data_IF_284123585306
#
_entry.id   IF_284123585306
#
_cell.length_a   1.000
_cell.length_b   1.000
_cell.length_c   1.000
_cell.angle_alpha   90.00
_cell.angle_beta   90.00
_cell.angle_gamma   90.00
#
_symmetry.space_group_name_H-M   'P 1'
#
loop_
_entity.id
_entity.type
_entity.pdbx_description
1 polymer ?
#
# COMPACT_ATOMS: atom_id res chain seq x y z
N UNK A 1 -5.49 -21.39 13.32
CA UNK A 1 -6.17 -20.32 14.27
C UNK A 1 -5.76 -19.19 14.53
N UNK A 2 -4.58 -19.04 15.70
CA UNK A 2 -3.63 -17.67 15.88
C UNK A 2 -3.64 -17.20 14.74
N UNK A 3 -3.05 -17.66 13.67
CA UNK A 3 -2.32 -16.60 12.56
C UNK A 3 -3.21 -16.06 11.73
N UNK A 4 -4.77 -16.66 12.02
CA UNK A 4 -5.81 -16.17 10.80
C UNK A 4 -6.28 -15.18 12.03
N UNK A 5 -6.59 -15.54 13.43
CA UNK A 5 -6.92 -13.94 14.30
C UNK A 5 -5.63 -13.20 14.30
N UNK A 6 -4.35 -13.20 14.64
CA UNK A 6 -3.36 -12.17 14.12
C UNK A 6 -3.75 -11.56 12.94
N UNK A 7 -3.65 -11.85 11.52
CA UNK A 7 -4.25 -11.47 10.53
C UNK A 7 -5.22 -10.38 10.81
N UNK A 8 -6.95 -11.03 11.04
CA UNK A 8 -7.73 -10.10 11.18
C UNK A 8 -7.36 -8.76 12.17
N UNK A 9 -6.90 -9.48 12.83
CA UNK A 9 -6.87 -7.61 14.13
C UNK A 9 -5.78 -6.77 13.54
N UNK A 10 -5.13 -7.42 12.68
CA UNK A 10 -4.15 -6.16 11.36
C UNK A 10 -4.97 -5.65 11.16
N UNK A 11 -5.35 -6.57 10.11
CA UNK A 11 -6.59 -5.53 9.33
C UNK A 11 -7.66 -4.65 9.26
N UNK A 12 -8.01 -5.50 10.71
CA UNK A 12 -8.91 -3.94 12.07
C UNK A 12 -8.21 -3.28 11.86
N UNK A 13 -6.88 -3.39 12.44
CA UNK A 13 -6.40 -2.17 13.29
C UNK A 13 -5.50 -1.10 12.34
N UNK A 14 -5.42 -1.49 10.88
CA UNK A 14 -5.49 -0.59 9.49
C UNK A 14 -6.82 0.20 9.00
N UNK A 15 -7.99 -0.18 9.56
CA UNK A 15 -9.34 0.08 9.00
C UNK A 15 -9.56 1.10 9.80
N UNK A 16 -9.50 0.99 11.45
CA UNK A 16 -9.48 1.49 12.47
C UNK A 16 -8.62 2.80 12.16
N UNK A 17 -7.32 2.85 12.25
CA UNK A 17 -6.35 3.49 12.19
C UNK A 17 -6.82 4.85 10.94
N UNK A 18 -7.27 4.39 9.90
CA UNK A 18 -7.34 4.94 8.52
C UNK A 18 -8.68 5.86 8.71
N UNK A 19 -9.53 5.60 9.47
CA UNK A 19 -10.53 5.94 9.81
C UNK A 19 -10.31 7.02 11.30
N UNK A 20 -9.30 7.15 11.63
CA UNK A 20 -8.66 8.03 13.12
C UNK A 20 -8.43 8.98 12.18
N UNK A 21 -7.41 9.24 11.36
CA UNK A 21 -7.06 10.06 10.19
C UNK A 21 -7.78 10.86 9.56
N UNK A 22 -9.42 10.14 9.45
CA UNK A 22 -9.95 10.62 8.42
C UNK A 22 -11.34 11.13 9.30
N UNK A 23 -11.60 11.08 10.59
CA UNK A 23 -12.49 11.41 11.69
C UNK A 23 -12.31 12.04 12.45
N UNK A 24 -10.93 12.05 12.64
CA UNK A 24 -10.23 13.12 14.27
C UNK A 24 -9.71 14.29 13.55
N UNK A 25 -10.19 15.63 13.89
CA UNK A 25 -9.93 16.76 13.34
C UNK A 25 -8.30 16.75 13.90
N UNK A 26 -8.18 16.50 15.50
CA UNK A 26 -7.09 16.59 16.23
C UNK A 26 -5.83 15.33 16.42
N UNK A 27 -6.33 14.65 15.37
CA UNK A 27 -5.91 13.33 15.23
C UNK A 27 -3.86 13.44 15.56
N UNK A 28 -3.47 12.98 16.16
CA UNK A 28 -2.36 13.01 16.25
C UNK A 28 -1.01 11.38 16.15
N UNK A 29 -0.14 12.33 15.14
CA UNK A 29 1.07 11.58 14.07
C UNK A 29 1.46 10.29 15.07
N UNK A 30 1.83 10.62 16.48
CA UNK A 30 2.38 9.48 17.36
C UNK A 30 1.74 8.13 17.35
N UNK A 31 0.28 8.81 17.27
CA UNK A 31 -0.94 7.44 17.49
C UNK A 31 -1.07 6.47 16.32
N UNK A 32 -1.39 7.71 15.11
CA UNK A 32 -1.68 6.58 13.90
C UNK A 32 -0.16 6.07 13.84
N UNK A 33 1.03 6.17 14.03
CA UNK A 33 1.74 5.47 13.20
C UNK A 33 2.34 4.67 14.40
N UNK A 34 2.37 4.59 15.77
CA UNK A 34 2.10 3.48 16.70
C UNK A 34 1.00 2.42 16.12
N UNK A 35 -0.22 3.13 15.86
CA UNK A 35 -1.07 2.16 15.56
C UNK A 35 -1.02 1.30 13.92
N UNK A 36 -0.24 1.78 12.85
CA UNK A 36 0.10 1.39 11.59
C UNK A 36 0.88 0.46 11.98
N UNK A 37 2.26 0.63 12.63
CA UNK A 37 3.41 -0.27 13.11
C UNK A 37 2.84 -1.07 13.71
N UNK A 38 1.78 -1.18 14.61
CA UNK A 38 0.92 -2.43 15.33
C UNK A 38 0.53 -3.41 13.86
N UNK A 39 0.07 -2.62 13.28
CA UNK A 39 -1.08 -3.44 12.09
C UNK A 39 -0.26 -4.27 11.21
N UNK A 40 0.85 -3.33 10.04
CA UNK A 40 1.92 -3.78 9.56
C UNK A 40 2.60 -5.20 10.04
N UNK A 41 3.12 -4.99 11.89
CA UNK A 41 3.86 -6.04 12.49
C UNK A 41 2.82 -7.69 12.02
N UNK A 42 1.69 -6.98 12.39
CA UNK A 42 0.55 -8.59 12.67
C UNK A 42 0.04 -8.56 11.16
N UNK A 43 0.23 -8.09 9.83
CA UNK A 43 0.26 -8.83 8.70
C UNK A 43 1.67 -9.18 7.99
N UNK A 44 2.31 -8.57 8.32
CA UNK A 44 3.81 -8.61 8.10
C UNK A 44 3.91 -10.42 8.37
N UNK A 45 4.07 -10.50 9.67
CA UNK A 45 4.52 -12.06 10.24
C UNK A 45 3.34 -12.87 9.54
N UNK A 46 2.02 -12.75 9.65
CA UNK A 46 0.94 -13.40 8.95
C UNK A 46 1.24 -13.71 7.92
N UNK A 47 1.33 -12.93 6.90
CA UNK A 47 2.09 -12.76 5.63
C UNK A 47 3.09 -13.88 5.32
N UNK A 48 3.96 -13.89 6.25
CA UNK A 48 5.10 -14.46 5.85
C UNK A 48 4.71 -15.74 6.19
N UNK A 49 3.98 -16.33 7.34
CA UNK A 49 3.29 -17.40 7.53
C UNK A 49 2.91 -18.23 6.53
N UNK A 50 1.92 -17.58 5.54
CA UNK A 50 1.61 -17.88 4.63
C UNK A 50 2.18 -17.92 2.79
N UNK A 51 3.29 -17.59 3.23
CA UNK A 51 4.18 -17.41 2.14
C UNK A 51 3.86 -16.32 1.13
N UNK A 52 2.91 -15.33 1.58
CA UNK A 52 2.19 -14.10 0.31
C UNK A 52 3.64 -13.15 0.74
N UNK A 53 4.24 -13.07 0.25
CA UNK A 53 5.85 -12.79 -0.10
C UNK A 53 5.53 -10.81 -0.34
N UNK A 54 5.07 -11.26 -1.44
CA UNK A 54 4.38 -9.50 -2.13
C UNK A 54 3.67 -8.83 -0.86
N UNK A 55 2.71 -9.20 -0.12
CA UNK A 55 1.92 -8.94 0.97
C UNK A 55 2.99 -8.38 2.54
N UNK A 56 3.43 -9.29 2.61
CA UNK A 56 4.84 -9.68 3.05
C UNK A 56 5.69 -8.21 3.44
N UNK A 57 6.29 -8.24 2.22
CA UNK A 57 7.01 -7.11 1.71
C UNK A 57 6.06 -5.53 1.95
N UNK A 58 5.23 -5.51 1.37
CA UNK A 58 4.80 -4.37 1.33
C UNK A 58 4.09 -3.91 3.05
N UNK A 59 3.76 -4.76 3.70
CA UNK A 59 3.44 -4.81 4.87
C UNK A 59 5.05 -4.13 5.63
N UNK A 60 5.93 -4.74 5.29
CA UNK A 60 7.39 -4.76 6.34
C UNK A 60 8.28 -3.42 5.84
N UNK A 61 7.74 -2.57 4.83
CA UNK A 61 7.92 -1.34 4.15
C UNK A 61 6.82 -0.05 5.06
N UNK A 62 6.12 -0.67 5.20
CA UNK A 62 5.09 0.02 6.02
C UNK A 62 5.74 0.27 7.46
N UNK A 63 5.66 -1.11 7.89
CA UNK A 63 6.08 -1.21 9.12
C UNK A 63 7.12 -0.44 9.65
N UNK A 64 8.20 -0.37 8.52
CA UNK A 64 9.64 0.14 8.20
C UNK A 64 9.62 1.54 8.32
N UNK A 65 8.89 2.42 7.75
CA UNK A 65 8.38 3.92 7.37
C UNK A 65 8.07 4.28 8.79
N UNK A 66 6.82 3.52 9.49
CA UNK A 66 6.57 4.16 10.85
C UNK A 66 6.92 3.99 11.57
N UNK A 67 8.06 3.27 11.75
CA UNK A 67 8.80 3.11 13.05
C UNK A 67 10.39 4.77 12.91
N UNK A 68 10.51 4.59 11.37
CA UNK A 68 11.46 5.64 11.37
C UNK A 68 10.86 6.77 11.69
N UNK A 69 9.61 7.60 11.34
CA UNK A 69 8.68 7.97 11.50
C UNK A 69 8.65 8.66 13.07
N UNK A 70 8.52 7.53 14.26
CA UNK A 70 8.28 7.37 15.69
C UNK A 70 9.43 7.89 16.30
N UNK A 71 10.40 7.43 15.58
CA UNK A 71 12.06 8.11 15.76
C UNK A 71 12.49 9.32 15.53
N UNK A 72 11.36 10.29 14.79
CA UNK A 72 11.39 11.81 14.51
C UNK A 72 13.03 11.78 12.88
N UNK A 73 13.00 10.60 12.21
CA UNK A 73 13.36 10.79 11.61
C UNK A 73 12.92 11.54 10.02
N UNK A 74 14.00 12.34 9.27
CA UNK A 74 13.49 13.01 8.32
C UNK A 74 13.38 12.43 7.31
N UNK A 75 12.50 11.66 6.64
CA UNK A 75 12.30 11.27 5.25
C UNK A 75 12.10 11.91 3.84
N UNK A 76 11.94 13.25 4.07
CA UNK A 76 12.01 14.35 2.97
C UNK A 76 13.37 14.80 2.60
N UNK A 77 14.74 13.80 3.54
CA UNK A 77 16.09 14.24 2.77
C UNK A 77 16.56 13.30 1.37
N UNK A 78 15.07 12.66 1.46
CA UNK A 78 15.96 11.51 0.03
C UNK A 78 15.68 12.05 -1.48
N UNK A 79 16.90 12.20 -2.29
CA UNK A 79 16.18 13.07 -3.37
C UNK A 79 15.86 12.05 -4.43
N UNK A 80 14.72 11.81 -4.93
CA UNK A 80 14.30 10.75 -6.24
C UNK A 80 14.25 11.64 -7.35
N UNK A 81 14.73 11.60 -8.52
CA UNK A 81 14.68 12.06 -10.05
C UNK A 81 13.35 11.42 -10.74
N UNK A 82 12.28 12.33 -10.88
CA UNK A 82 10.97 12.30 -11.44
C UNK A 82 11.58 11.01 -12.86
N UNK A 83 12.34 11.52 -13.48
CA UNK A 83 12.63 10.95 -14.62
C UNK A 83 12.75 8.96 -14.16
N UNK A 84 13.98 8.88 -13.18
CA UNK A 84 14.16 7.90 -12.71
C UNK A 84 13.13 6.96 -12.35
N UNK A 85 12.21 7.62 -11.69
CA UNK A 85 10.81 6.69 -10.73
C UNK A 85 9.83 6.80 -12.29
N UNK A 86 9.65 7.49 -13.25
CA UNK A 86 8.43 7.33 -14.01
C UNK A 86 9.34 6.14 -15.44
N UNK A 87 10.70 6.35 -15.51
CA UNK A 87 11.22 4.93 -15.91
C UNK A 87 11.04 3.65 -15.47
N UNK A 88 11.28 3.91 -14.65
CA UNK A 88 10.83 2.14 -13.51
C UNK A 88 9.76 1.73 -13.47
N UNK A 89 8.57 2.76 -12.98
CA UNK A 89 7.05 2.36 -13.27
C UNK A 89 7.13 2.10 -14.40
N UNK A 90 7.31 2.90 -15.76
CA UNK A 90 6.86 2.30 -17.28
C UNK A 90 7.34 0.35 -17.30
N UNK A 91 9.11 0.15 -16.73
CA UNK A 91 9.26 -1.09 -17.32
C UNK A 91 8.25 -1.74 -16.32
N UNK A 92 8.38 -1.64 -14.85
CA UNK A 92 7.16 -2.45 -13.86
C UNK A 92 6.06 -2.85 -14.68
N UNK A 93 5.42 -1.63 -15.35
CA UNK A 93 3.77 -2.09 -16.24
C UNK A 93 4.14 -2.99 -17.57
N UNK A 94 5.16 -2.54 -17.95
CA UNK A 94 5.42 -3.43 -18.99
C UNK A 94 5.72 -4.82 -18.97
N UNK A 95 6.60 -5.12 -17.98
CA UNK A 95 6.84 -5.97 -17.34
C UNK A 95 5.56 -6.96 -16.89
N UNK A 96 4.58 -6.43 -16.60
CA UNK A 96 3.59 -7.02 -15.82
C UNK A 96 2.93 -7.44 -17.36
N UNK A 97 2.66 -6.51 -17.68
CA UNK A 97 1.58 -6.58 -19.24
C UNK A 97 2.57 -7.41 -19.92
N UNK A 98 3.68 -7.28 -20.16
CA UNK A 98 4.19 -8.35 -21.18
C UNK A 98 3.91 -10.22 -20.93
N UNK A 99 4.20 -10.18 -19.17
CA UNK A 99 4.04 -11.34 -18.55
C UNK A 99 3.06 -12.05 -19.00
N UNK A 100 1.64 -11.34 -18.83
CA UNK A 100 0.22 -12.22 -19.22
C UNK A 100 0.04 -12.98 -20.90
N UNK A 101 1.15 -12.18 -21.78
CA UNK A 101 1.47 -12.98 -22.94
C UNK A 101 2.35 -14.43 -22.66
N UNK A 102 3.26 -14.65 -21.98
CA UNK A 102 4.40 -14.88 -22.18
C UNK A 102 4.80 -16.31 -21.09
N UNK A 103 4.23 -16.22 -20.22
CA UNK A 103 4.40 -17.02 -18.90
C UNK A 103 2.74 -17.66 -18.77
N UNK A 104 2.70 -18.67 -17.51
CA UNK A 104 1.78 -19.55 -16.65
C UNK A 104 1.15 -18.13 -16.17
N UNK A 105 -0.67 -18.71 -16.06
CA UNK A 105 -1.47 -17.43 -15.55
C UNK A 105 -0.98 -17.26 -14.03
N UNK A 106 -0.69 -18.04 -13.20
CA UNK A 106 0.00 -17.97 -11.75
C UNK A 106 1.24 -17.41 -11.56
N UNK A 107 2.47 -17.36 -12.74
CA UNK A 107 3.77 -16.77 -12.48
C UNK A 107 3.15 -15.52 -13.27
N UNK A 108 2.07 -15.11 -14.02
CA UNK A 108 1.54 -13.58 -14.23
C UNK A 108 1.16 -12.85 -13.08
N UNK A 109 0.44 -13.83 -11.98
CA UNK A 109 -0.03 -12.83 -10.77
C UNK A 109 1.23 -13.00 -9.54
N UNK A 110 1.96 -13.48 -9.61
CA UNK A 110 3.26 -13.06 -8.94
C UNK A 110 3.90 -11.94 -9.58
N UNK A 111 4.28 -12.10 -10.79
CA UNK A 111 4.88 -10.57 -11.21
C UNK A 111 3.57 -9.53 -11.22
N UNK A 112 2.44 -9.71 -11.46
CA UNK A 112 1.52 -8.63 -10.88
C UNK A 112 1.50 -7.97 -9.62
N UNK A 113 1.81 -9.06 -8.30
CA UNK A 113 2.04 -8.74 -7.47
C UNK A 113 2.98 -8.27 -6.88
N UNK A 114 4.15 -8.17 -7.39
CA UNK A 114 5.47 -7.64 -7.65
C UNK A 114 5.53 -6.57 -8.19
N UNK A 115 5.06 -5.93 -9.11
CA UNK A 115 4.11 -4.54 -9.86
C UNK A 115 3.69 -4.07 -8.88
N UNK A 116 2.90 -4.55 -8.25
CA UNK A 116 1.84 -3.91 -6.67
C UNK A 116 2.66 -3.73 -5.92
N UNK A 117 3.74 -4.48 -5.49
CA UNK A 117 4.56 -4.32 -4.45
C UNK A 117 5.59 -2.87 -4.66
N UNK A 118 5.49 -2.91 -6.31
CA UNK A 118 6.86 -1.81 -5.95
C UNK A 118 5.87 -0.10 -6.29
N UNK A 119 4.64 -0.62 -6.58
CA UNK A 119 3.48 0.92 -6.85
C UNK A 119 3.54 1.33 -4.66
N UNK A 120 3.09 0.32 -4.26
CA UNK A 120 2.43 0.42 -2.51
C UNK A 120 3.67 0.98 -2.00
N UNK A 121 4.77 0.38 -2.15
CA UNK A 121 6.20 0.91 -1.61
C UNK A 121 6.52 2.60 -2.22
N UNK A 122 6.96 2.46 -3.37
CA UNK A 122 6.85 4.07 -3.95
C UNK A 122 6.36 5.11 -3.53
N UNK A 123 5.23 4.91 -3.98
CA UNK A 123 3.97 5.86 -3.76
C UNK A 123 3.61 6.16 -2.56
N UNK A 124 3.82 5.22 -1.32
CA UNK A 124 3.85 5.66 0.24
C UNK A 124 5.58 6.40 0.44
N UNK A 125 6.15 5.94 -0.09
CA UNK A 125 7.26 6.36 0.35
C UNK A 125 7.44 8.21 -0.45
N UNK A 126 7.14 8.36 -1.38
CA UNK A 126 7.26 9.21 -2.13
C UNK A 126 6.10 10.29 -1.46
N UNK A 127 4.92 9.96 -1.41
CA UNK A 127 3.88 10.85 -0.91
C UNK A 127 3.99 10.95 1.04
N UNK A 128 5.03 10.34 1.72
CA UNK A 128 5.62 10.58 3.35
C UNK A 128 6.32 11.72 2.71
N UNK A 129 7.48 11.79 1.66
CA UNK A 129 8.39 12.90 0.89
C UNK A 129 7.51 13.82 0.76
N UNK A 130 6.67 13.99 0.86
CA UNK A 130 5.51 14.96 -0.04
C UNK A 130 6.23 15.63 -1.53
N UNK A 131 6.80 14.63 -2.29
CA UNK A 131 7.49 14.88 -3.65
C UNK A 131 5.80 14.73 -4.52
N UNK A 132 4.92 13.81 -4.44
CA UNK A 132 3.58 13.38 -4.95
C UNK A 132 2.56 14.05 -4.73
N UNK A 133 1.39 14.16 -5.13
CA UNK A 133 0.33 15.07 -4.81
C UNK A 133 -0.80 14.14 -4.36
N UNK A 134 -1.64 13.86 -3.08
CA UNK A 134 -2.06 13.52 -2.90
C UNK A 134 -3.42 12.30 -3.86
N UNK A 135 -4.03 13.04 -4.83
CA UNK A 135 -4.61 12.13 -6.39
C UNK A 135 -3.48 11.26 -7.56
N UNK A 136 -1.98 11.37 -7.05
CA UNK A 136 -1.44 10.81 -7.71
C UNK A 136 -0.70 9.22 -7.07
N UNK A 137 -1.20 9.94 -5.36
CA UNK A 137 -0.68 8.65 -4.40
C UNK A 137 -2.06 7.67 -4.36
N UNK A 138 -3.12 7.91 -4.19
CA UNK A 138 -4.23 7.36 -4.44
C UNK A 138 -4.68 6.72 -5.67
N UNK A 139 -3.66 6.97 -7.12
CA UNK A 139 -4.17 6.42 -8.67
C UNK A 139 -2.89 5.15 -8.28
N UNK A 140 -2.18 5.01 -7.94
CA UNK A 140 -0.93 4.35 -7.57
C UNK A 140 -1.56 3.42 -6.59
N UNK A 141 -2.51 3.88 -5.48
CA UNK A 141 -3.03 2.34 -4.66
C UNK A 141 -3.99 1.71 -5.14
N UNK A 142 -4.81 2.53 -6.36
CA UNK A 142 -6.13 1.78 -6.65
C UNK A 142 -5.58 0.43 -7.99
N UNK A 143 -4.37 1.07 -8.41
CA UNK A 143 -3.62 0.20 -9.04
C UNK A 143 -3.15 -0.90 -8.23
N UNK A 144 -2.33 -0.54 -7.18
CA UNK A 144 -1.59 -1.76 -6.54
C UNK A 144 -2.59 -2.30 -5.76
N UNK A 145 -3.18 -1.99 -4.72
CA UNK A 145 -4.47 -3.10 -4.52
C UNK A 145 -4.91 -3.64 -5.41
N UNK A 146 -5.65 -3.56 -6.87
CA UNK A 146 -6.29 -4.27 -7.45
C UNK A 146 -5.44 -5.00 -8.39
N UNK A 147 -3.96 -5.08 -8.37
CA UNK A 147 -3.06 -5.91 -8.94
C UNK A 147 -2.69 -7.10 -7.67
N UNK A 148 -2.94 -6.80 -6.75
CA UNK A 148 -2.31 -8.14 -6.06
C UNK A 148 -3.46 -8.73 -5.61
N UNK A 149 -4.93 -8.64 -5.54
CA UNK A 149 -5.96 -9.52 -5.36
C UNK A 149 -5.38 -10.59 -5.50
N UNK A 150 -5.52 -11.39 -7.02
CA UNK A 150 -5.06 -12.44 -7.43
C UNK A 150 -4.07 -13.45 -6.69
N UNK A 151 -3.03 -13.05 -6.22
CA UNK A 151 -1.98 -13.05 -5.49
C UNK A 151 -2.11 -13.37 -4.43
N UNK A 152 -3.10 -12.66 -3.31
CA UNK A 152 -3.37 -12.94 -2.25
C UNK A 152 -4.77 -14.12 -2.39
N UNK A 153 -5.50 -13.99 -3.39
CA UNK A 153 -6.39 -15.19 -3.22
C UNK A 153 -5.90 -16.37 -3.42
N UNK A 154 -4.36 -16.76 -4.52
CA UNK A 154 -3.95 -17.84 -4.40
C UNK A 154 -2.68 -18.34 -3.17
N UNK A 155 -2.42 -17.38 -2.42
CA UNK A 155 -1.68 -17.50 -0.83
C UNK A 155 -2.70 -17.28 0.14
N UNK A 156 -4.00 -17.63 -0.18
CA UNK A 156 -5.05 -17.38 0.92
C UNK A 156 -5.19 -16.65 2.01
N UNK A 157 -4.37 -15.67 1.34
CA UNK A 157 -4.13 -14.67 2.54
C UNK A 157 -5.62 -13.40 2.83
N UNK A 158 -6.65 -13.99 3.15
CA UNK A 158 -7.71 -13.37 3.35
C UNK A 158 -7.79 -12.03 3.95
N UNK A 159 -7.28 -12.41 5.40
CA UNK A 159 -6.97 -10.35 5.80
C UNK A 159 -6.72 -9.39 5.23
N UNK A 160 -5.79 -9.64 4.74
CA UNK A 160 -4.90 -8.47 3.49
C UNK A 160 -5.93 -8.30 2.42
N UNK A 161 -6.46 -9.48 1.76
CA UNK A 161 -7.54 -9.65 0.41
C UNK A 161 -8.54 -8.13 0.63
N UNK A 162 -9.07 -8.29 2.01
CA UNK A 162 -10.39 -8.05 2.47
C UNK A 162 -9.58 -6.19 2.70
N UNK A 163 -8.69 -6.45 3.36
CA UNK A 163 -7.84 -4.74 3.40
C UNK A 163 -7.60 -3.96 2.36
N UNK A 164 -6.89 -4.98 1.15
CA UNK A 164 -7.04 -4.37 -0.42
C UNK A 164 -8.12 -4.08 -1.10
N UNK A 165 -9.46 -4.30 -0.78
CA UNK A 165 -10.87 -4.70 -1.96
C UNK A 165 -10.97 -2.75 -0.90
N UNK A 166 -11.07 -2.92 0.11
CA UNK A 166 -11.38 -1.44 0.85
C UNK A 166 -10.83 -0.83 0.71
N UNK A 167 -9.31 -0.57 0.51
CA UNK A 167 -8.25 0.45 0.23
C UNK A 167 -8.71 0.88 -1.18
N UNK A 168 -8.76 -0.16 -2.00
CA UNK A 168 -9.06 0.65 -3.26
C UNK A 168 -10.18 1.10 -3.59
N UNK A 169 -10.99 0.81 -3.06
CA UNK A 169 -12.49 1.70 -2.75
C UNK A 169 -12.59 2.93 -2.14
N UNK A 170 -11.53 3.04 -1.34
CA UNK A 170 -11.67 4.05 -0.36
C UNK A 170 -10.87 5.35 -1.33
N UNK A 171 -10.04 4.28 -1.64
CA UNK A 171 -9.09 5.15 -2.98
C UNK A 171 -9.27 5.96 -4.50
N UNK A 172 -10.50 5.18 -4.71
CA UNK A 172 -11.36 5.39 -5.82
C UNK A 172 -12.61 6.44 -5.52
N UNK A 173 -12.72 6.68 -4.11
CA UNK A 173 -13.76 7.82 -3.95
C UNK A 173 -12.61 8.70 -3.91
N UNK A 174 -11.93 8.49 -2.76
CA UNK A 174 -10.80 9.96 -2.78
C UNK A 174 -10.72 10.47 -3.57
N UNK A 175 -10.05 9.91 -5.07
CA UNK A 175 -10.12 10.55 -6.56
C UNK A 175 -11.00 10.95 -6.82
N UNK A 176 -12.08 10.59 -7.01
CA UNK A 176 -13.59 11.06 -7.71
C UNK A 176 -13.58 12.55 -6.47
N UNK A 177 -13.66 12.61 -5.43
CA UNK A 177 -13.74 13.89 -4.58
C UNK A 177 -13.23 15.05 -4.82
N UNK A 178 -11.62 14.32 -5.24
CA UNK A 178 -10.62 15.75 -5.53
C UNK A 178 -10.80 16.16 -6.46
N UNK A 179 -11.85 15.91 -7.57
CA UNK A 179 -12.20 15.98 -8.73
C UNK A 179 -13.14 17.42 -8.56
N UNK A 180 -13.97 17.32 -7.71
CA UNK A 180 -15.38 18.12 -7.34
C UNK A 180 -14.53 18.99 -6.38
N UNK A 181 -13.71 19.51 -6.22
CA UNK A 181 -12.95 20.14 -5.13
C UNK A 181 -12.23 21.04 -6.37
N UNK A 182 -11.98 20.84 -7.56
CA UNK A 182 -10.82 21.63 -8.40
C UNK A 182 -11.90 23.01 -8.89
N UNK A 183 -12.81 23.59 -8.36
CA UNK A 183 -13.34 24.41 -8.23
C UNK A 183 -13.24 25.73 -7.27
N UNK A 184 -12.24 24.87 -6.38
CA UNK A 184 -11.86 25.76 -5.37
C UNK A 184 -10.34 25.83 -4.69
N UNK A 185 -9.36 25.77 -6.15
CA UNK A 185 -8.08 26.36 -5.88
C UNK A 185 -7.53 27.20 -7.06
N UNK A 186 -7.79 28.39 -6.71
CA UNK A 186 -7.08 29.82 -6.80
C UNK A 186 -5.68 29.21 -6.32
#
# INVERSE_FOLDING_TARGET
>A
MFMLILGWCGTFLYLANHAYISLVTSWRPKVYFSGNLFAATALTVQSVHLSSWQAAVINGFWMTVSTLLLIDVKIDSVKIRAKSYFSFSALMLLAASASFFLIEITTFYEVLGWSSAYFFCSSYFLFSAKIISSRAYLSCNVYAALALLPQLWLSANYPVLTLEVAWAIVSLIGIIKSYNEVHLID
#
